data_IF_029457027240
#
_entry.id   IF_029457027240
#
_cell.length_a   1.000
_cell.length_b   1.000
_cell.length_c   1.000
_cell.angle_alpha   90.00
_cell.angle_beta   90.00
_cell.angle_gamma   90.00
#
_symmetry.space_group_name_H-M   'P 1'
#
loop_
_entity.id
_entity.type
_entity.pdbx_description
1 polymer ?
#
# COMPACT_ATOMS: atom_id res chain seq x y z
N UNK A 1 -31.22 -31.51 57.87
CA UNK A 1 -30.23 -31.89 58.13
C UNK A 1 -29.19 -31.67 58.10
N UNK A 2 -28.25 -30.73 57.90
CA UNK A 2 -26.85 -30.09 56.78
C UNK A 2 -25.78 -30.25 57.79
N UNK A 3 -25.23 -32.14 57.48
CA UNK A 3 -23.71 -32.18 58.46
C UNK A 3 -22.53 -31.31 57.49
N UNK A 4 -22.27 -30.61 58.59
CA UNK A 4 -21.11 -29.79 58.03
C UNK A 4 -19.76 -30.72 58.15
N UNK A 5 -19.18 -30.64 56.74
CA UNK A 5 -17.64 -31.42 56.35
C UNK A 5 -16.91 -30.68 56.43
N UNK A 6 -16.36 -30.09 58.04
CA UNK A 6 -15.39 -29.45 57.95
C UNK A 6 -14.14 -29.71 57.73
N UNK A 7 -13.99 -31.03 57.32
CA UNK A 7 -12.35 -31.45 56.69
C UNK A 7 -12.12 -31.56 55.49
N UNK A 8 -12.81 -30.73 54.78
CA UNK A 8 -12.54 -30.78 53.33
C UNK A 8 -12.39 -29.67 52.60
N UNK A 9 -12.69 -28.47 53.73
CA UNK A 9 -12.59 -26.85 52.97
C UNK A 9 -11.18 -26.38 52.70
N UNK A 10 -10.70 -26.62 53.13
CA UNK A 10 -9.02 -26.57 52.39
C UNK A 10 -8.83 -26.90 51.14
N UNK A 11 -8.67 -28.03 50.86
CA UNK A 11 -8.61 -28.54 49.20
C UNK A 11 -9.41 -28.12 48.35
N UNK A 12 -10.99 -27.30 48.49
CA UNK A 12 -11.57 -27.23 47.59
C UNK A 12 -11.02 -25.81 46.71
N UNK A 13 -10.64 -25.16 48.27
CA UNK A 13 -9.94 -23.03 48.08
C UNK A 13 -8.95 -23.98 47.09
N UNK A 14 -8.17 -24.60 47.80
CA UNK A 14 -6.38 -25.19 46.69
C UNK A 14 -6.54 -25.38 44.85
N UNK A 15 -8.18 -25.84 44.90
CA UNK A 15 -8.47 -26.25 43.54
C UNK A 15 -8.77 -25.74 42.97
N UNK A 16 -9.48 -24.59 43.39
CA UNK A 16 -11.11 -23.11 43.04
C UNK A 16 -9.50 -22.06 42.42
N UNK A 17 -8.48 -21.61 43.32
CA UNK A 17 -7.46 -20.98 42.96
C UNK A 17 -6.61 -21.57 42.19
N UNK A 18 -5.95 -22.88 41.58
CA UNK A 18 -5.64 -23.43 40.34
C UNK A 18 -5.88 -22.77 38.84
N UNK A 19 -7.93 -23.29 39.29
CA UNK A 19 -8.38 -23.03 38.00
C UNK A 19 -9.00 -21.66 37.64
N UNK A 20 -8.63 -21.08 38.48
CA UNK A 20 -8.67 -19.15 38.43
C UNK A 20 -7.05 -19.15 38.06
N UNK A 21 -6.38 -19.20 38.21
CA UNK A 21 -4.53 -18.94 37.55
C UNK A 21 -5.07 -19.64 36.09
N UNK A 22 -5.83 -20.66 35.95
CA UNK A 22 -5.23 -21.31 34.92
C UNK A 22 -6.50 -20.53 33.46
N UNK A 23 -7.41 -20.36 34.08
CA UNK A 23 -8.48 -19.34 33.61
C UNK A 23 -7.77 -17.79 33.33
N UNK A 24 -7.37 -17.26 33.91
CA UNK A 24 -6.50 -16.16 33.61
C UNK A 24 -5.60 -16.22 32.68
N UNK A 25 -4.47 -17.03 33.02
CA UNK A 25 -3.56 -17.11 31.70
C UNK A 25 -4.14 -17.19 30.48
N UNK A 26 -4.96 -18.07 30.03
CA UNK A 26 -6.09 -18.25 28.88
C UNK A 26 -6.34 -17.02 28.75
N UNK A 27 -7.22 -16.01 29.53
CA UNK A 27 -7.82 -14.74 29.09
C UNK A 27 -6.74 -13.74 28.75
N UNK A 28 -5.54 -13.71 29.31
CA UNK A 28 -4.35 -12.89 29.03
C UNK A 28 -3.67 -13.33 27.78
N UNK A 29 -3.50 -14.37 27.64
CA UNK A 29 -2.93 -14.80 26.19
C UNK A 29 -3.98 -14.69 24.59
N UNK A 30 -5.30 -14.67 25.04
CA UNK A 30 -6.40 -14.48 23.95
C UNK A 30 -6.36 -12.30 23.91
N UNK A 31 -6.16 -11.76 25.17
CA UNK A 31 -6.50 -10.52 24.96
C UNK A 31 -5.03 -9.78 23.99
N UNK A 32 -4.38 -10.47 24.44
CA UNK A 32 -3.01 -10.03 24.01
C UNK A 32 -2.71 -9.99 22.23
N UNK A 33 -3.07 -11.61 22.38
CA UNK A 33 -3.05 -11.60 20.25
C UNK A 33 -4.30 -11.04 19.47
N UNK A 34 -5.90 -11.01 20.56
CA UNK A 34 -6.66 -9.98 19.84
C UNK A 34 -5.79 -8.42 19.70
N UNK A 35 -5.65 -8.15 20.91
CA UNK A 35 -4.69 -6.90 21.15
C UNK A 35 -3.98 -6.52 19.57
N UNK A 36 -2.57 -7.10 18.97
CA UNK A 36 -1.58 -7.31 18.53
C UNK A 36 -2.58 -7.43 16.89
N UNK A 37 -3.76 -8.41 16.59
CA UNK A 37 -4.45 -8.15 15.37
C UNK A 37 -4.98 -6.94 15.03
N UNK A 38 -5.50 -5.99 16.15
CA UNK A 38 -6.27 -4.89 15.67
C UNK A 38 -5.27 -3.39 15.67
N UNK A 39 -4.26 -3.67 16.23
CA UNK A 39 -3.45 -2.68 15.77
C UNK A 39 -2.55 -3.09 14.57
N UNK A 40 -2.89 -4.52 14.00
CA UNK A 40 -2.68 -4.82 12.44
C UNK A 40 -3.30 -4.32 11.53
N UNK A 41 -4.66 -4.09 11.91
CA UNK A 41 -5.86 -4.33 11.18
C UNK A 41 -5.78 -2.63 10.91
N UNK A 42 -5.87 -1.42 11.81
CA UNK A 42 -5.26 -0.35 12.03
C UNK A 42 -4.57 0.22 10.97
N UNK A 43 -3.12 -0.40 11.50
CA UNK A 43 -2.02 0.15 10.49
C UNK A 43 -2.14 -0.64 9.55
N UNK A 44 -3.02 -1.32 8.56
CA UNK A 44 -3.34 -2.17 7.51
C UNK A 44 -4.48 -1.12 6.45
N UNK A 45 -5.39 -0.75 7.48
CA UNK A 45 -6.42 0.23 7.16
C UNK A 45 -5.35 1.35 6.37
N UNK A 46 -4.67 2.17 7.14
CA UNK A 46 -3.76 3.06 6.91
C UNK A 46 -3.01 3.28 5.43
N UNK A 47 -2.20 2.23 5.53
CA UNK A 47 -1.83 1.33 4.30
C UNK A 47 -2.94 1.45 2.92
N UNK A 48 -3.70 0.94 3.36
CA UNK A 48 -4.78 0.40 2.21
C UNK A 48 -5.77 1.99 1.43
N UNK A 49 -5.79 2.88 2.61
CA UNK A 49 -6.34 4.08 2.74
C UNK A 49 -4.92 5.05 1.24
N UNK A 50 -3.18 5.12 1.84
CA UNK A 50 -2.43 5.70 0.86
C UNK A 50 -2.11 5.13 -0.12
N UNK A 51 -2.33 3.58 -0.21
CA UNK A 51 -2.16 3.17 -1.61
C UNK A 51 -3.48 3.86 -2.14
N UNK A 52 -4.65 4.20 -2.20
CA UNK A 52 -5.54 4.55 -2.98
C UNK A 52 -5.53 5.73 -2.95
N UNK A 53 -4.67 6.78 -2.37
CA UNK A 53 -4.28 7.92 -2.18
C UNK A 53 -3.25 8.17 -3.82
N UNK A 54 -2.28 7.30 -3.14
CA UNK A 54 -0.84 7.15 -4.18
C UNK A 54 -1.32 6.70 -5.31
N UNK A 55 -2.57 5.58 -6.02
CA UNK A 55 -3.23 5.25 -7.13
C UNK A 55 -4.37 6.68 -7.49
N UNK A 56 -4.89 7.51 -6.81
CA UNK A 56 -5.06 8.43 -7.43
C UNK A 56 -4.63 9.37 -7.93
N UNK A 57 -3.62 9.79 -7.15
CA UNK A 57 -2.49 10.88 -7.73
C UNK A 57 -1.97 10.52 -8.72
N UNK A 58 -1.28 9.33 -8.75
CA UNK A 58 -0.96 8.76 -10.17
C UNK A 58 -1.46 8.99 -11.01
N UNK A 59 -3.13 8.51 -11.42
CA UNK A 59 -4.26 8.49 -12.42
C UNK A 59 -3.95 9.84 -12.61
N UNK A 60 -4.01 10.93 -12.11
CA UNK A 60 -4.88 12.15 -11.84
C UNK A 60 -3.37 13.13 -12.65
N UNK A 61 -1.86 12.41 -12.20
CA UNK A 61 -0.72 12.83 -13.11
C UNK A 61 -0.67 12.34 -14.11
N UNK A 62 -1.13 11.16 -14.14
CA UNK A 62 -0.81 10.45 -15.71
C UNK A 62 -2.08 10.87 -16.67
N UNK A 63 -3.07 11.73 -16.20
CA UNK A 63 -4.06 12.03 -17.26
C UNK A 63 -3.88 13.26 -17.44
N UNK A 64 -2.98 14.08 -16.60
CA UNK A 64 -2.33 15.59 -17.03
C UNK A 64 -1.64 15.55 -18.06
N UNK A 65 -0.86 14.89 -17.88
CA UNK A 65 0.14 14.52 -18.73
C UNK A 65 0.68 13.77 -19.78
N UNK A 66 -0.51 13.27 -20.11
CA UNK A 66 -1.05 11.86 -21.15
C UNK A 66 -0.63 12.93 -23.00
N UNK A 67 -0.20 13.07 -23.66
CA UNK A 67 -0.39 13.60 -24.99
C UNK A 67 1.27 14.42 -25.17
N UNK A 68 1.46 15.74 -24.29
CA UNK A 68 2.61 16.18 -24.70
C UNK A 68 4.08 16.10 -23.74
N UNK A 69 3.68 16.19 -22.48
CA UNK A 69 4.40 15.75 -21.45
C UNK A 69 5.23 14.70 -21.74
N UNK A 70 4.24 13.55 -21.48
CA UNK A 70 5.21 12.43 -21.86
C UNK A 70 5.77 11.97 -22.76
N UNK A 71 5.63 12.72 -24.30
CA UNK A 71 6.23 12.24 -25.21
C UNK A 71 7.93 13.34 -25.50
N UNK A 72 7.63 14.39 -24.82
CA UNK A 72 8.84 15.32 -25.01
C UNK A 72 9.95 15.38 -23.94
N UNK A 73 9.05 14.93 -22.39
CA UNK A 73 9.58 14.32 -21.49
C UNK A 73 11.67 13.73 -21.25
N UNK A 74 12.78 14.69 -21.20
CA UNK A 74 13.79 14.01 -21.29
C UNK A 74 14.47 13.57 -20.28
N UNK A 75 13.89 14.57 -19.13
CA UNK A 75 14.77 14.75 -17.65
C UNK A 75 13.05 13.98 -16.74
N UNK A 76 13.72 13.64 -15.40
CA UNK A 76 12.81 13.06 -14.52
C UNK A 76 12.53 14.49 -13.80
N UNK A 77 10.81 14.63 -13.58
CA UNK A 77 10.00 15.71 -12.98
C UNK A 77 9.53 15.29 -11.37
N UNK A 78 9.42 15.81 -10.57
CA UNK A 78 8.54 15.61 -9.84
C UNK A 78 7.70 16.80 -8.93
N UNK A 79 6.48 16.31 -8.71
CA UNK A 79 5.38 17.05 -8.90
C UNK A 79 4.21 16.82 -7.33
N UNK A 80 4.22 17.53 -6.53
CA UNK A 80 3.85 17.12 -5.48
C UNK A 80 2.14 17.69 -5.31
N UNK A 81 1.41 16.30 -5.61
CA UNK A 81 -0.39 16.61 -5.44
C UNK A 81 -0.62 17.04 -3.69
N UNK A 82 -0.69 18.28 -3.48
CA UNK A 82 -1.06 19.15 -2.43
C UNK A 82 -2.99 18.75 -1.30
N UNK A 83 -3.47 18.20 -3.05
CA UNK A 83 -4.63 17.47 -2.26
C UNK A 83 -4.53 16.34 -1.43
N UNK A 84 -3.83 15.39 -1.87
CA UNK A 84 -3.98 14.03 -1.78
C UNK A 84 -2.42 13.69 -0.65
N UNK A 85 -1.23 14.68 -0.78
CA UNK A 85 -0.18 14.43 -0.16
C UNK A 85 0.96 13.48 -0.44
N UNK A 86 0.57 13.15 -2.11
CA UNK A 86 1.55 12.51 -2.43
C UNK A 86 2.41 13.28 -3.79
N UNK A 87 3.64 12.33 -3.36
CA UNK A 87 4.89 12.85 -4.04
C UNK A 87 5.03 11.91 -5.65
N UNK A 88 5.00 12.63 -6.80
CA UNK A 88 4.96 11.67 -7.81
C UNK A 88 5.65 12.04 -8.97
N UNK A 89 6.85 11.07 -8.89
CA UNK A 89 8.26 11.16 -10.05
C UNK A 89 7.68 10.53 -11.08
N UNK A 90 8.13 11.11 -12.35
CA UNK A 90 7.88 10.64 -13.82
C UNK A 90 9.16 10.57 -14.28
N UNK A 91 10.03 9.67 -14.81
CA UNK A 91 11.66 9.26 -15.07
C UNK A 91 11.56 8.39 -16.32
N UNK A 92 11.48 9.13 -17.15
CA UNK A 92 11.91 8.94 -18.69
C UNK A 92 13.00 7.32 -18.56
N UNK A 93 12.41 6.73 -19.43
CA UNK A 93 13.33 5.24 -18.93
C UNK A 93 14.12 5.09 -20.06
N UNK A 94 14.16 5.37 -21.19
CA UNK A 94 14.91 5.91 -22.46
C UNK A 94 15.08 7.48 -23.29
N UNK A 95 15.56 7.34 -23.49
CA UNK A 95 16.53 8.87 -24.33
C UNK A 95 15.45 8.90 -25.90
N UNK A 96 14.93 8.41 -26.15
CA UNK A 96 13.88 8.42 -27.87
C UNK A 96 13.19 7.14 -27.89
N UNK A 97 12.92 7.15 -29.01
CA UNK A 97 11.63 6.32 -29.87
C UNK A 97 12.20 5.25 -29.76
N UNK A 98 11.09 3.70 -29.02
CA UNK A 98 11.34 2.55 -28.86
C UNK A 98 10.23 2.00 -29.19
N UNK A 99 10.36 0.22 -30.11
CA UNK A 99 8.93 -0.47 -30.42
C UNK A 99 8.09 -0.33 -29.30
N UNK A 100 6.85 -0.03 -29.46
CA UNK A 100 5.67 -0.49 -28.67
C UNK A 100 5.73 -2.05 -28.59
N UNK A 101 5.76 -2.32 -26.85
CA UNK A 101 5.66 -3.92 -26.41
C UNK A 101 3.93 -3.94 -26.99
N UNK A 102 3.29 -3.26 -26.90
CA UNK A 102 1.73 -3.53 -27.49
C UNK A 102 1.29 -2.42 -28.20
N UNK A 103 1.01 -2.73 -29.60
CA UNK A 103 0.41 -1.98 -31.11
C UNK A 103 -0.73 -2.66 -31.11
N UNK A 104 -1.73 -1.84 -30.91
CA UNK A 104 -3.21 -2.17 -31.51
C UNK A 104 -3.49 -2.35 -32.33
N UNK A 105 -2.95 -1.82 -33.45
CA UNK A 105 -3.16 -1.10 -35.11
C UNK A 105 -1.73 -1.00 -35.99
N UNK A 106 -2.03 -1.77 -36.93
CA UNK A 106 -0.74 -2.15 -37.86
C UNK A 106 -0.43 -0.91 -38.35
N UNK A 107 0.65 -0.45 -38.43
CA UNK A 107 1.00 1.19 -39.02
C UNK A 107 1.55 0.61 -40.25
N UNK A 108 1.34 0.68 -41.18
CA UNK A 108 1.77 0.69 -42.92
C UNK A 108 2.90 1.70 -42.64
N UNK A 109 4.18 0.73 -42.72
CA UNK A 109 5.50 1.15 -42.35
C UNK A 109 6.21 1.67 -41.33
N UNK A 110 5.76 1.37 -40.25
CA UNK A 110 6.37 1.72 -38.85
C UNK A 110 6.87 2.67 -38.35
N UNK A 111 5.87 3.86 -38.80
CA UNK A 111 5.51 5.22 -38.21
C UNK A 111 5.74 5.30 -36.82
N UNK A 112 4.83 4.19 -36.56
CA UNK A 112 4.68 4.77 -34.90
C UNK A 112 5.62 3.90 -33.64
N UNK A 113 6.14 4.77 -32.67
CA UNK A 113 7.13 4.18 -31.96
C UNK A 113 6.65 4.35 -30.70
N UNK A 114 7.29 4.01 -30.14
CA UNK A 114 6.72 4.44 -27.96
C UNK A 114 7.87 5.18 -27.51
N UNK A 115 7.38 6.03 -26.19
CA UNK A 115 8.23 6.50 -25.86
C UNK A 115 7.75 5.96 -24.06
N UNK A 116 8.84 5.21 -23.37
CA UNK A 116 9.00 5.02 -21.99
C UNK A 116 8.72 5.31 -20.95
N UNK A 117 7.97 6.51 -19.99
CA UNK A 117 7.98 6.82 -18.79
C UNK A 117 7.40 5.83 -17.56
N UNK A 118 8.25 5.74 -16.63
CA UNK A 118 7.94 5.48 -15.07
C UNK A 118 7.56 6.17 -14.47
N UNK A 119 6.33 6.11 -13.62
CA UNK A 119 5.78 6.85 -12.81
C UNK A 119 5.60 6.66 -11.49
N UNK A 120 6.67 6.99 -10.59
CA UNK A 120 6.22 6.60 -9.09
C UNK A 120 5.62 7.33 -8.44
N UNK A 121 4.72 7.11 -7.58
CA UNK A 121 3.70 7.53 -6.83
C UNK A 121 3.82 7.62 -5.35
N UNK A 122 4.54 8.25 -4.55
CA UNK A 122 5.16 8.13 -2.83
C UNK A 122 4.00 8.66 -2.26
N UNK A 123 3.21 7.75 -1.18
CA UNK A 123 2.47 8.37 0.20
C UNK A 123 2.73 7.41 1.42
N UNK A 124 2.77 8.62 2.60
CA UNK A 124 3.36 8.67 3.93
C UNK A 124 2.44 7.83 4.47
N UNK A 125 2.34 6.62 5.13
CA UNK A 125 1.18 6.58 6.22
C UNK A 125 1.80 5.66 7.51
N UNK A 126 1.08 6.00 8.85
CA UNK A 126 1.04 5.47 9.75
C UNK A 126 1.57 6.55 10.72
N UNK A 127 1.69 6.42 12.23
CA UNK A 127 2.12 7.41 13.25
C UNK A 127 3.80 8.38 12.81
N UNK A 128 3.57 9.59 12.59
CA UNK A 128 4.65 10.14 12.28
C UNK A 128 5.71 10.04 11.05
N UNK A 129 4.73 9.55 9.72
CA UNK A 129 4.91 9.03 8.34
C UNK A 129 6.16 7.90 8.93
N UNK A 130 5.96 6.84 9.39
CA UNK A 130 7.16 6.04 9.19
C UNK A 130 6.94 5.17 8.47
N UNK A 131 5.69 4.81 7.64
CA UNK A 131 4.93 3.84 6.68
C UNK A 131 5.52 4.63 5.27
N UNK A 132 5.86 4.08 4.52
CA UNK A 132 5.72 4.81 2.93
C UNK A 132 5.37 3.30 2.29
N UNK A 133 4.44 3.94 1.13
CA UNK A 133 4.23 3.19 -0.05
C UNK A 133 4.52 4.01 -1.19
N UNK A 134 4.67 3.19 -2.28
CA UNK A 134 5.42 3.46 -3.51
C UNK A 134 4.66 2.45 -4.79
N UNK A 135 3.54 3.93 -5.16
CA UNK A 135 3.10 2.80 -6.91
C UNK A 135 3.95 2.91 -7.35
N UNK A 136 4.25 2.43 -8.83
CA UNK A 136 5.06 2.52 -9.70
C UNK A 136 4.60 1.54 -10.83
N UNK A 137 3.93 2.85 -11.61
CA UNK A 137 3.64 2.02 -13.07
C UNK A 137 4.62 2.21 -14.30
N UNK A 138 4.86 2.09 -15.31
CA UNK A 138 5.19 2.02 -16.31
C UNK A 138 4.54 2.73 -17.54
N UNK A 139 4.48 3.31 -18.36
CA UNK A 139 3.89 3.82 -19.40
C UNK A 139 4.52 4.04 -20.83
N UNK A 140 3.81 3.19 -21.87
CA UNK A 140 4.39 3.51 -23.20
C UNK A 140 3.04 4.09 -23.92
N UNK A 141 3.70 5.72 -23.94
CA UNK A 141 3.13 6.70 -25.05
C UNK A 141 3.81 6.87 -26.29
N UNK A 142 2.22 6.68 -26.97
CA UNK A 142 2.80 6.47 -28.80
C UNK A 142 3.09 7.84 -28.87
N UNK A 143 3.96 7.62 -30.27
CA UNK A 143 4.48 8.80 -30.73
C UNK A 143 5.00 8.40 -32.35
N UNK A 144 4.62 9.26 -33.21
CA UNK A 144 4.86 9.44 -34.54
C UNK A 144 7.17 9.42 -34.59
N UNK A 145 7.54 8.25 -35.08
CA UNK A 145 9.23 8.11 -35.25
C UNK A 145 9.88 9.88 -35.78
N UNK A 146 10.26 10.21 -34.94
CA UNK A 146 11.08 11.65 -35.21
C UNK A 146 10.44 12.59 -35.56
N UNK A 147 9.03 12.68 -34.59
CA UNK A 147 9.44 14.01 -34.09
C UNK A 147 9.97 14.59 -32.64
#
# INVERSE_FOLDING_TARGET
>A
MITSQKKQQGIVLFFSLIVLVLMTLIGVALAVNSTQSLRMAGAGSERIEAVASAKGAQDKVISANTGTTLTTMTVATTTVDADLGVSNTMTPLNAGDVSCKRSATASSGNLISCRRVEVSSAATFGRSNMGLVTVVAGIEQEVLTGS
#
